data_IF_747849259561
#
_entry.id   IF_747849259561
#
_cell.length_a   1.000
_cell.length_b   1.000
_cell.length_c   1.000
_cell.angle_alpha   90.00
_cell.angle_beta   90.00
_cell.angle_gamma   90.00
#
_symmetry.space_group_name_H-M   'P 1'
#
loop_
_entity.id
_entity.type
_entity.pdbx_description
1 polymer ?
#
# COMPACT_ATOMS: atom_id res chain seq x y z
N UNK A 1 -1.54 3.10 21.38
CA UNK A 1 -0.47 4.08 20.62
C UNK A 1 -0.03 3.23 19.36
N UNK A 2 0.26 1.94 20.19
CA UNK A 2 1.36 0.67 19.27
C UNK A 2 0.46 0.33 18.62
N UNK A 3 -0.96 0.26 18.54
CA UNK A 3 -1.24 -0.34 17.79
C UNK A 3 -1.18 0.52 16.25
N UNK A 4 -1.50 1.69 16.58
CA UNK A 4 -1.29 2.67 15.18
C UNK A 4 -0.01 2.55 14.23
N UNK A 5 1.16 2.24 15.07
CA UNK A 5 2.31 1.88 14.28
C UNK A 5 2.18 1.12 13.05
N UNK A 6 1.54 0.23 13.36
CA UNK A 6 1.01 -0.76 11.96
C UNK A 6 0.91 -0.45 10.87
N UNK A 7 0.18 0.65 10.61
CA UNK A 7 0.10 1.43 9.36
C UNK A 7 1.29 1.25 8.56
N UNK A 8 2.38 1.49 9.13
CA UNK A 8 3.98 2.03 8.01
C UNK A 8 4.09 -0.18 7.91
N UNK A 9 3.33 -0.81 7.90
CA UNK A 9 3.45 -1.83 7.38
C UNK A 9 3.18 -2.41 6.26
N UNK A 10 1.89 -1.23 6.15
CA UNK A 10 1.69 -1.44 4.46
C UNK A 10 1.69 -0.28 3.79
N UNK A 11 2.82 0.63 4.15
CA UNK A 11 2.85 1.82 3.29
C UNK A 11 4.14 1.14 2.89
N UNK A 12 4.73 1.10 1.74
CA UNK A 12 5.83 1.59 1.26
C UNK A 12 7.48 1.03 2.21
N UNK A 13 8.06 0.37 2.34
CA UNK A 13 9.17 0.15 2.60
C UNK A 13 10.26 1.06 2.43
N UNK A 14 10.20 1.35 1.21
CA UNK A 14 11.27 2.19 0.17
C UNK A 14 10.31 3.49 -0.58
N UNK A 15 10.69 4.87 -0.10
CA UNK A 15 10.02 5.38 -1.13
C UNK A 15 10.86 6.17 -2.38
N UNK A 16 10.29 6.76 -3.63
CA UNK A 16 11.09 6.82 -4.99
C UNK A 16 11.55 8.11 -4.98
N UNK A 17 10.88 9.11 -4.01
CA UNK A 17 11.36 11.05 -3.83
C UNK A 17 11.30 10.84 -2.25
N UNK A 18 12.08 11.79 -2.39
CA UNK A 18 12.70 12.69 -0.20
C UNK A 18 10.95 12.64 0.12
N UNK A 19 10.34 13.55 -0.85
CA UNK A 19 9.01 14.38 -0.48
C UNK A 19 8.09 13.28 -0.11
N UNK A 20 8.12 11.97 -0.61
CA UNK A 20 7.38 11.54 -0.36
C UNK A 20 7.07 10.92 0.90
N UNK A 21 8.49 10.71 1.42
CA UNK A 21 9.04 10.07 2.81
C UNK A 21 8.61 10.98 3.78
N UNK A 22 9.33 12.40 3.43
CA UNK A 22 8.96 13.53 4.29
C UNK A 22 7.44 13.81 4.24
N UNK A 23 7.01 13.72 3.66
CA UNK A 23 5.42 13.38 3.79
C UNK A 23 4.35 13.13 4.82
N UNK A 24 4.82 11.41 4.53
CA UNK A 24 4.59 10.09 5.46
C UNK A 24 4.75 10.82 6.68
N UNK A 25 5.97 10.93 7.57
CA UNK A 25 6.87 11.43 8.47
C UNK A 25 6.34 12.52 9.00
N UNK A 26 5.89 13.68 8.23
CA UNK A 26 5.00 14.66 8.54
C UNK A 26 3.90 14.44 9.42
N UNK A 27 2.67 13.40 8.29
CA UNK A 27 1.56 13.40 8.74
C UNK A 27 1.74 12.53 10.21
N UNK A 28 2.29 11.13 10.24
CA UNK A 28 2.85 10.39 11.49
C UNK A 28 3.15 11.36 12.66
N UNK A 29 4.36 12.70 12.31
CA UNK A 29 3.86 13.46 13.56
C UNK A 29 3.26 14.23 13.86
N UNK A 30 1.91 14.74 12.80
CA UNK A 30 1.03 15.26 13.10
C UNK A 30 0.18 14.91 14.11
N UNK A 31 -0.09 13.14 13.47
CA UNK A 31 -0.54 11.93 14.58
C UNK A 31 -0.67 11.87 15.94
N UNK A 32 1.17 12.01 16.33
CA UNK A 32 1.56 11.68 17.25
C UNK A 32 1.33 13.14 18.04
N UNK A 33 1.87 14.61 17.49
CA UNK A 33 1.58 15.37 18.66
C UNK A 33 -0.15 15.54 18.94
N UNK A 34 -1.12 15.40 17.91
CA UNK A 34 -2.80 15.71 18.16
C UNK A 34 -2.50 14.56 19.26
N UNK A 35 -2.29 13.53 19.29
CA UNK A 35 -2.22 12.70 19.98
C UNK A 35 -2.37 12.56 21.01
N UNK A 36 -1.06 13.20 21.54
CA UNK A 36 -0.88 13.33 22.77
C UNK A 36 -0.99 14.81 23.73
N UNK A 37 -1.71 15.75 22.62
CA UNK A 37 -1.97 16.99 23.28
C UNK A 37 -3.69 16.84 23.25
N UNK A 38 -3.95 15.43 23.36
CA UNK A 38 -5.60 15.03 23.34
C UNK A 38 -6.31 15.70 22.15
N UNK A 39 -5.89 15.87 21.23
CA UNK A 39 -6.89 16.62 19.91
C UNK A 39 -7.14 15.71 18.94
N UNK A 40 -8.10 15.01 19.68
CA UNK A 40 -8.02 13.15 19.04
C UNK A 40 -8.51 13.38 17.49
N UNK A 41 -9.21 14.26 17.24
CA UNK A 41 -10.29 14.84 15.62
C UNK A 41 -9.45 14.88 14.73
N UNK A 42 -8.11 15.63 15.07
CA UNK A 42 -7.02 16.37 14.19
C UNK A 42 -5.91 15.15 14.56
N UNK A 43 -5.92 14.19 15.06
CA UNK A 43 -4.78 13.10 15.14
C UNK A 43 -5.86 12.32 13.92
N UNK A 44 -6.79 11.72 14.13
CA UNK A 44 -7.69 10.81 13.07
C UNK A 44 -7.63 11.89 11.75
N UNK A 45 -7.40 12.91 11.18
CA UNK A 45 -7.30 13.53 10.40
C UNK A 45 -5.62 13.21 9.85
N UNK A 46 -4.83 13.41 10.48
CA UNK A 46 -3.43 12.71 10.11
C UNK A 46 -3.70 11.49 9.57
N UNK A 47 -3.78 10.49 10.34
CA UNK A 47 -4.00 9.22 10.32
C UNK A 47 -4.91 8.48 9.12
N UNK A 48 -5.63 9.54 8.93
CA UNK A 48 -6.92 9.25 7.51
C UNK A 48 -5.78 9.67 6.58
N UNK A 49 -5.34 10.44 6.62
CA UNK A 49 -4.15 10.89 5.40
C UNK A 49 -3.55 9.59 4.91
N UNK A 50 -2.77 9.52 6.38
CA UNK A 50 -1.39 7.91 5.70
C UNK A 50 -2.30 6.64 5.18
N UNK A 51 -3.18 6.36 5.63
CA UNK A 51 -4.76 5.26 5.28
C UNK A 51 -4.84 5.19 3.76
N UNK A 52 -5.07 6.63 3.64
CA UNK A 52 -5.47 7.17 1.68
C UNK A 52 -3.97 7.07 1.22
N UNK A 53 -3.08 7.49 1.54
CA UNK A 53 -1.38 7.16 0.93
C UNK A 53 -1.17 5.85 0.84
N UNK A 54 -1.77 4.85 1.89
CA UNK A 54 -1.90 3.53 1.90
C UNK A 54 -2.55 3.49 0.12
N UNK A 55 -3.78 3.55 0.16
CA UNK A 55 -4.69 3.29 -0.70
C UNK A 55 -4.18 3.97 -1.92
N UNK A 56 -3.61 4.92 -2.32
CA UNK A 56 -2.60 5.62 -3.47
C UNK A 56 -1.73 4.76 -3.72
N UNK A 57 -0.84 4.07 -3.11
CA UNK A 57 0.49 3.32 -3.25
C UNK A 57 0.02 1.79 -3.75
N UNK A 58 -1.25 1.56 -3.11
CA UNK A 58 -1.81 0.45 -3.82
C UNK A 58 -2.42 0.15 -5.18
N UNK A 59 -2.97 1.12 -5.18
CA UNK A 59 -3.69 1.47 -6.53
C UNK A 59 -2.63 1.84 -7.58
N UNK A 60 -1.30 2.35 -7.50
CA UNK A 60 -0.14 2.37 -8.05
C UNK A 60 0.46 1.42 -8.85
N UNK A 61 0.83 -0.11 -7.45
CA UNK A 61 1.18 -1.04 -7.79
C UNK A 61 0.06 -1.75 -8.82
N UNK A 62 -1.12 -1.93 -8.44
CA UNK A 62 -1.99 -2.16 -9.90
C UNK A 62 -2.04 -1.45 -11.07
N UNK A 63 -1.69 -0.03 -11.15
CA UNK A 63 -1.90 0.32 -12.38
C UNK A 63 -0.50 0.14 -12.83
N UNK A 64 0.76 -0.34 -12.44
CA UNK A 64 2.16 -0.26 -12.65
C UNK A 64 2.35 -2.10 -13.35
N UNK A 65 1.45 -2.62 -12.39
CA UNK A 65 1.68 -4.24 -12.52
C UNK A 65 0.49 -5.02 -13.83
N UNK A 66 -0.62 -3.97 -13.73
CA UNK A 66 -1.64 -4.88 -14.28
C UNK A 66 -2.58 -3.15 -15.43
N UNK A 67 -1.39 -2.63 -16.19
CA UNK A 67 -1.81 -1.51 -17.04
C UNK A 67 -2.98 -1.92 -18.28
N UNK A 68 -3.16 -2.85 -18.92
CA UNK A 68 -3.95 -2.77 -19.39
C UNK A 68 -5.73 -2.97 -19.07
N UNK A 69 -5.45 -3.61 -18.09
CA UNK A 69 -7.04 -3.34 -16.71
C UNK A 69 -7.12 -1.87 -16.36
N UNK A 70 -6.12 -1.71 -15.73
CA UNK A 70 -6.02 -0.18 -15.14
C UNK A 70 -6.53 0.63 -16.05
N UNK A 71 -5.84 0.74 -17.50
CA UNK A 71 -6.48 1.51 -18.87
C UNK A 71 -8.14 0.85 -19.17
N UNK A 72 -8.69 0.05 -18.26
CA UNK A 72 -10.33 -0.31 -18.64
C UNK A 72 -10.94 0.33 -17.22
N UNK A 73 -10.23 0.26 -16.35
CA UNK A 73 -11.11 0.41 -15.39
C UNK A 73 -11.21 2.24 -14.83
N UNK A 74 -9.98 2.84 -15.67
CA UNK A 74 -9.96 3.99 -15.29
C UNK A 74 -10.73 4.79 -16.36
N UNK A 75 -11.82 4.20 -17.18
CA UNK A 75 -12.68 5.10 -18.36
C UNK A 75 -13.91 5.65 -17.60
N UNK A 76 -14.05 5.36 -16.09
CA UNK A 76 -15.21 6.30 -15.59
C UNK A 76 -14.46 7.40 -14.70
N UNK A 77 -13.28 7.64 -14.84
CA UNK A 77 -12.47 9.04 -13.93
C UNK A 77 -11.88 9.95 -14.95
N UNK A 78 -11.73 11.29 -14.36
CA UNK A 78 -11.07 12.21 -15.01
C UNK A 78 -9.37 11.75 -15.79
N UNK A 79 -9.32 12.24 -16.83
CA UNK A 79 -8.02 11.88 -18.03
C UNK A 79 -7.19 11.92 -17.38
N UNK A 80 -7.18 12.91 -15.76
CA UNK A 80 -5.54 12.98 -15.13
C UNK A 80 -5.24 12.03 -14.14
N UNK A 81 -6.38 11.14 -14.12
CA UNK A 81 -5.93 10.25 -13.60
C UNK A 81 -5.26 8.99 -13.93
N UNK A 82 -5.32 9.05 -15.73
CA UNK A 82 -4.77 8.27 -16.44
C UNK A 82 -2.93 8.72 -16.53
N UNK A 83 -3.05 9.94 -16.47
CA UNK A 83 -1.66 10.88 -16.55
C UNK A 83 -0.90 10.83 -15.22
N UNK A 84 -1.34 10.11 -14.04
CA UNK A 84 -0.73 10.20 -12.89
C UNK A 84 0.54 9.69 -13.24
N UNK A 85 2.12 10.27 -12.62
CA UNK A 85 3.39 10.03 -12.59
C UNK A 85 3.58 9.76 -11.28
N UNK A 86 3.00 10.10 -10.34
CA UNK A 86 3.43 9.37 -9.26
C UNK A 86 2.07 9.09 -7.95
N UNK A 87 1.55 7.95 -7.15
CA UNK A 87 1.14 7.57 -6.43
C UNK A 87 -0.23 9.12 -5.71
N UNK A 88 0.40 9.86 -5.89
CA UNK A 88 -0.46 11.11 -5.08
C UNK A 88 -0.93 11.83 -6.40
N UNK A 89 -0.94 12.07 -7.44
CA UNK A 89 -1.53 12.08 -8.41
C UNK A 89 -2.92 11.74 -8.67
N UNK A 90 -3.03 10.70 -7.93
CA UNK A 90 -4.38 9.67 -7.56
C UNK A 90 -5.73 10.87 -7.09
N UNK A 91 -5.09 11.88 -6.13
CA UNK A 91 -5.78 12.69 -5.19
C UNK A 91 -6.20 13.98 -5.93
N UNK A 92 -5.85 14.19 -7.28
CA UNK A 92 -7.35 14.86 -8.26
C UNK A 92 -8.44 14.17 -8.33
N UNK A 93 -8.61 13.07 -8.09
CA UNK A 93 -10.11 12.68 -7.96
C UNK A 93 -10.91 12.80 -6.42
N UNK A 94 -11.90 12.66 -6.33
CA UNK A 94 -12.59 12.73 -5.13
C UNK A 94 -12.05 11.64 -4.21
N UNK A 95 -11.27 11.67 -2.69
CA UNK A 95 -11.36 10.47 -2.46
C UNK A 95 -12.33 9.03 -2.15
N UNK A 96 -13.33 9.41 -2.03
CA UNK A 96 -14.88 8.74 -2.03
C UNK A 96 -14.73 7.65 -3.54
N UNK A 97 -14.70 8.94 -4.63
CA UNK A 97 -14.04 7.98 -5.90
C UNK A 97 -13.54 6.84 -5.97
N UNK A 98 -11.85 7.59 -5.44
CA UNK A 98 -10.85 6.60 -5.84
C UNK A 98 -11.34 5.08 -5.28
N UNK A 99 -12.34 5.02 -3.96
CA UNK A 99 -12.21 3.65 -3.66
C UNK A 99 -12.93 2.68 -4.80
N UNK A 100 -13.57 3.36 -5.54
CA UNK A 100 -14.67 2.78 -6.68
C UNK A 100 -13.87 2.06 -7.98
N UNK A 101 -12.18 2.39 -7.94
CA UNK A 101 -11.28 2.04 -8.71
C UNK A 101 -10.85 0.27 -7.64
N UNK A 102 -10.90 0.18 -6.40
CA UNK A 102 -10.74 -1.42 -6.17
C UNK A 102 -11.59 -2.33 -5.89
N UNK A 103 -12.63 -1.94 -6.46
CA UNK A 103 -13.76 -2.83 -7.17
C UNK A 103 -13.23 -3.85 -8.22
N UNK A 104 -12.20 -3.64 -8.95
CA UNK A 104 -11.53 -4.55 -9.59
C UNK A 104 -11.09 -5.31 -8.99
N UNK A 105 -10.04 -5.02 -7.82
CA UNK A 105 -8.71 -6.13 -7.06
C UNK A 105 -10.11 -6.61 -5.95
N UNK A 106 -10.94 -6.31 -5.61
CA UNK A 106 -12.15 -6.55 -5.09
C UNK A 106 -13.12 -7.38 -5.57
N UNK A 107 -12.99 -7.77 -6.87
CA UNK A 107 -14.12 -8.98 -6.98
C UNK A 107 -14.87 -9.74 -7.13
N UNK A 108 -13.53 -10.17 -6.47
CA UNK A 108 -14.28 -11.95 -5.66
C UNK A 108 -14.58 -11.97 -4.54
N UNK A 109 -15.05 -10.57 -4.03
CA UNK A 109 -15.63 -10.86 -2.75
C UNK A 109 -17.35 -10.66 -2.93
N UNK A 110 -17.92 -11.30 -2.25
CA UNK A 110 -19.43 -11.43 -2.26
C UNK A 110 -20.35 -10.21 -2.28
N UNK A 111 -20.04 -9.06 -1.72
CA UNK A 111 -20.93 -8.42 -1.69
C UNK A 111 -19.49 -6.73 -1.90
N UNK A 112 -19.18 -7.29 -3.30
CA UNK A 112 -18.46 -5.27 -3.41
C UNK A 112 -18.98 -4.35 -2.96
N UNK A 113 -19.95 -3.77 -3.16
CA UNK A 113 -20.72 -2.71 -3.01
C UNK A 113 -20.79 -2.38 -1.42
N UNK A 114 -21.10 -3.54 -0.86
CA UNK A 114 -21.26 -3.09 0.91
C UNK A 114 -19.58 -2.85 1.35
N UNK A 115 -18.35 -3.19 0.83
CA UNK A 115 -17.19 -3.16 1.00
C UNK A 115 -16.90 -1.97 0.85
N UNK A 116 -16.96 -1.59 -0.56
CA UNK A 116 -16.52 -0.55 -0.96
C UNK A 116 -17.35 1.09 -0.42
N UNK A 117 -18.74 0.31 -0.22
CA UNK A 117 -19.44 1.42 0.51
C UNK A 117 -18.76 1.79 2.14
N UNK A 118 -17.81 0.62 3.13
CA UNK A 118 -17.40 1.30 4.20
C UNK A 118 -16.50 1.79 4.32
N UNK A 119 -15.52 1.31 3.11
CA UNK A 119 -14.07 2.27 3.12
C UNK A 119 -14.25 3.74 2.89
N UNK A 120 -15.26 4.32 1.73
CA UNK A 120 -16.12 5.38 2.00
C UNK A 120 -16.59 6.59 2.69
N UNK A 121 -17.20 5.51 3.49
CA UNK A 121 -17.32 5.95 4.88
C UNK A 121 -16.59 6.47 6.11
N UNK A 122 -15.14 6.09 5.76
CA UNK A 122 -14.59 6.92 6.52
C UNK A 122 -13.85 8.16 5.86
N UNK A 123 -13.78 8.47 5.08
CA UNK A 123 -14.06 9.78 3.87
C UNK A 123 -15.13 10.60 4.42
N UNK A 124 -16.14 10.25 4.76
CA UNK A 124 -17.31 11.04 4.72
C UNK A 124 -17.22 11.44 6.74
N UNK A 125 -16.70 10.34 7.53
CA UNK A 125 -16.53 10.82 8.81
C UNK A 125 -15.25 12.29 9.19
N UNK A 126 -14.18 11.80 8.00
CA UNK A 126 -13.46 12.52 8.07
C UNK A 126 -13.67 14.06 7.59
N UNK A 127 -14.20 14.08 6.26
CA UNK A 127 -15.17 15.56 6.04
C UNK A 127 -15.79 16.27 7.01
N UNK A 128 -16.85 15.33 7.63
CA UNK A 128 -17.75 15.81 8.34
C UNK A 128 -16.60 16.18 9.65
N UNK A 129 -15.87 16.01 10.11
CA UNK A 129 -15.38 16.61 11.19
C UNK A 129 -14.33 17.63 10.85
N UNK A 130 -14.06 17.49 9.49
CA UNK A 130 -13.40 18.95 9.19
C UNK A 130 -13.77 19.82 8.91
N UNK A 131 -15.33 20.29 8.61
CA UNK A 131 -16.13 21.32 8.54
C UNK A 131 -16.26 21.86 10.04
N UNK A 132 -16.42 23.39 10.28
CA UNK A 132 -16.12 24.21 11.22
C UNK A 132 -17.86 24.11 11.75
N UNK A 133 -18.58 22.92 12.10
CA UNK A 133 -20.17 23.12 12.87
C UNK A 133 -19.81 22.88 14.30
N UNK A 134 -18.74 23.72 14.71
CA UNK A 134 -18.96 23.42 16.43
C UNK A 134 -18.87 22.19 17.07
N UNK A 135 -19.10 21.06 16.78
CA UNK A 135 -19.20 19.98 17.02
C UNK A 135 -17.49 19.05 17.52
N UNK A 136 -17.42 18.38 18.38
CA UNK A 136 -15.85 17.80 18.90
C UNK A 136 -16.27 16.59 18.98
N UNK A 137 -16.70 15.87 18.04
CA UNK A 137 -17.20 14.25 18.30
C UNK A 137 -16.15 13.31 18.57
N UNK A 138 -14.52 13.86 18.62
CA UNK A 138 -13.38 12.77 18.73
C UNK A 138 -13.02 13.65 20.24
N UNK A 139 -13.64 13.42 21.48
CA UNK A 139 -13.52 13.92 22.73
C UNK A 139 -12.54 12.97 23.66
N UNK A 140 -12.40 11.99 23.16
CA UNK A 140 -11.56 10.13 23.70
C UNK A 140 -10.83 9.87 22.88
N UNK A 141 -10.06 9.28 23.16
CA UNK A 141 -8.89 8.39 22.78
C UNK A 141 -9.81 7.20 21.97
N UNK A 142 -10.94 6.45 23.01
CA UNK A 142 -11.57 5.19 22.60
C UNK A 142 -12.40 5.37 21.12
N UNK A 143 -12.72 6.47 21.02
CA UNK A 143 -13.15 6.56 19.71
C UNK A 143 -11.85 6.55 18.30
N UNK A 144 -10.58 7.12 18.58
CA UNK A 144 -9.72 7.04 18.10
C UNK A 144 -9.31 6.16 17.57
N UNK A 145 -9.18 5.33 19.17
CA UNK A 145 -8.66 3.92 18.75
C UNK A 145 -9.40 2.98 17.89
N UNK A 146 -10.82 2.84 18.27
CA UNK A 146 -11.70 2.20 17.21
C UNK A 146 -11.53 2.37 15.32
N UNK A 147 -11.30 4.27 15.24
CA UNK A 147 -11.31 4.25 13.82
C UNK A 147 -9.96 3.64 13.48
N UNK A 148 -8.78 3.44 14.22
CA UNK A 148 -7.50 3.39 13.76
C UNK A 148 -7.43 1.66 13.45
N UNK A 149 -8.26 1.46 14.47
CA UNK A 149 -8.80 -0.34 13.91
C UNK A 149 -9.20 -0.54 12.58
N UNK A 150 -10.86 -0.07 12.86
CA UNK A 150 -11.08 0.09 11.31
C UNK A 150 -10.10 0.29 10.04
N UNK A 151 -9.33 1.12 10.26
CA UNK A 151 -8.62 1.42 9.10
C UNK A 151 -7.56 0.55 9.22
N UNK A 152 -6.81 0.22 9.99
CA UNK A 152 -5.86 -1.01 10.15
C UNK A 152 -6.58 -2.57 9.20
N UNK A 153 -7.96 -2.87 9.83
CA UNK A 153 -8.34 -3.93 9.16
C UNK A 153 -8.75 -3.56 7.12
N UNK A 154 -9.43 -2.82 7.20
CA UNK A 154 -9.40 -2.35 5.66
C UNK A 154 -8.10 -2.19 4.86
N UNK A 155 -6.99 -2.23 5.61
CA UNK A 155 -5.64 -1.69 5.10
C UNK A 155 -5.24 -3.29 4.61
N UNK A 156 -5.42 -4.27 5.54
CA UNK A 156 -4.93 -5.33 5.72
C UNK A 156 -6.05 -6.40 4.79
N UNK A 157 -7.26 -5.91 4.62
CA UNK A 157 -8.32 -6.38 3.71
C UNK A 157 -8.06 -5.90 2.42
N UNK A 158 -7.85 -4.85 1.88
CA UNK A 158 -7.17 -4.02 0.64
C UNK A 158 -6.57 -5.29 0.10
N UNK A 159 -5.07 -5.05 1.19
CA UNK A 159 -3.85 -5.87 0.58
C UNK A 159 -4.09 -7.58 0.45
N UNK A 160 -5.41 -7.64 1.03
CA UNK A 160 -5.48 -9.31 0.42
C UNK A 160 -5.84 -9.38 -0.68
N UNK A 161 -6.37 -8.32 -1.12
CA UNK A 161 -7.43 -8.21 -2.28
C UNK A 161 -6.20 -8.12 -3.54
N UNK A 162 -5.03 -7.20 -3.51
CA UNK A 162 -3.96 -7.57 -4.43
C UNK A 162 -2.90 -8.61 -4.01
N UNK A 163 -2.90 -9.19 -3.17
CA UNK A 163 -1.68 -10.41 -3.12
C UNK A 163 -1.68 -10.88 -4.50
N UNK A 164 -2.41 -11.07 -5.18
CA UNK A 164 -2.20 -12.27 -5.96
C UNK A 164 -1.54 -11.15 -8.00
N UNK A 165 -1.49 -9.95 -7.62
CA UNK A 165 -1.07 -8.80 -8.46
C UNK A 165 0.72 -8.64 -7.96
N UNK A 166 0.52 -8.29 -6.80
CA UNK A 166 1.79 -8.50 -5.93
C UNK A 166 2.82 -9.91 -6.25
N UNK A 167 2.00 -11.19 -6.47
CA UNK A 167 3.06 -12.49 -6.46
C UNK A 167 2.80 -12.32 -8.11
N UNK A 168 2.16 -11.64 -8.56
CA UNK A 168 2.62 -11.76 -9.99
C UNK A 168 3.48 -10.78 -10.41
N UNK A 169 3.82 -9.71 -10.01
CA UNK A 169 5.21 -8.63 -9.87
C UNK A 169 6.40 -9.43 -9.78
N UNK A 170 6.09 -10.17 -8.22
CA UNK A 170 7.20 -11.20 -7.55
C UNK A 170 7.90 -12.28 -8.99
N UNK A 171 6.98 -13.37 -9.45
CA UNK A 171 7.18 -13.90 -10.50
C UNK A 171 7.76 -13.36 -11.80
N UNK A 172 7.32 -12.32 -12.23
CA UNK A 172 8.22 -11.68 -13.25
C UNK A 172 9.95 -11.04 -12.84
N UNK A 173 9.53 -10.14 -11.51
CA UNK A 173 10.96 -9.93 -10.98
C UNK A 173 11.60 -11.49 -11.00
N UNK A 174 11.51 -12.35 -10.54
CA UNK A 174 12.23 -13.33 -10.47
C UNK A 174 12.59 -14.26 -11.90
N UNK A 175 11.85 -14.16 -13.02
CA UNK A 175 12.03 -14.54 -14.00
C UNK A 175 13.48 -13.29 -14.94
N UNK A 176 13.14 -12.25 -14.26
CA UNK A 176 13.70 -11.11 -15.29
C UNK A 176 15.27 -10.71 -14.24
N UNK A 177 15.44 -11.34 -12.91
CA UNK A 177 16.21 -11.00 -12.50
C UNK A 177 17.47 -12.63 -12.39
N UNK A 178 16.81 -13.76 -12.75
CA UNK A 178 17.73 -14.97 -13.07
C UNK A 178 19.09 -15.31 -13.81
N UNK A 179 19.61 -13.98 -14.09
CA UNK A 179 20.42 -14.07 -15.00
C UNK A 179 21.18 -12.83 -14.61
N UNK A 180 22.53 -13.28 -14.31
CA UNK A 180 23.43 -12.05 -13.24
C UNK A 180 24.05 -11.49 -14.39
N UNK A 181 24.52 -11.52 -15.30
CA UNK A 181 24.93 -10.92 -16.76
C UNK A 181 24.22 -10.04 -17.21
N UNK A 182 22.85 -10.26 -17.33
CA UNK A 182 21.35 -8.87 -17.76
C UNK A 182 21.09 -8.20 -16.72
N UNK A 183 21.03 -8.27 -15.13
CA UNK A 183 20.55 -8.36 -14.57
C UNK A 183 20.84 -6.93 -14.16
N UNK A 184 20.00 -5.64 -13.58
CA UNK A 184 20.52 -4.22 -13.51
C UNK A 184 21.59 -4.34 -12.56
N UNK A 185 21.60 -4.69 -11.26
CA UNK A 185 22.43 -4.85 -10.19
C UNK A 185 22.97 -6.34 -10.14
N UNK A 186 24.30 -6.63 -10.19
CA UNK A 186 25.12 -7.98 -10.09
C UNK A 186 25.03 -8.31 -8.28
N UNK A 187 24.55 -7.29 -7.05
CA UNK A 187 24.39 -7.95 -6.39
C UNK A 187 22.86 -8.02 -6.15
N UNK A 188 22.51 -9.40 -5.47
CA UNK A 188 21.43 -9.77 -5.40
C UNK A 188 20.22 -9.14 -4.36
N UNK A 189 20.97 -8.32 -3.36
CA UNK A 189 20.16 -7.41 -2.49
C UNK A 189 20.20 -6.32 -2.82
N UNK A 190 20.84 -5.20 -3.66
CA UNK A 190 20.82 -4.51 -4.31
C UNK A 190 19.58 -4.77 -5.21
N UNK A 191 19.30 -5.57 -6.02
CA UNK A 191 18.30 -6.18 -7.03
C UNK A 191 17.16 -6.05 -6.53
N UNK A 192 16.97 -6.80 -4.65
CA UNK A 192 15.86 -6.88 -4.87
C UNK A 192 15.40 -5.27 -3.80
N UNK A 193 16.46 -4.80 -3.42
CA UNK A 193 15.77 -3.67 -3.03
C UNK A 193 15.81 -2.39 -3.44
N UNK A 194 16.46 -2.38 -5.22
CA UNK A 194 16.04 -1.49 -5.55
C UNK A 194 15.20 -1.59 -6.84
N UNK A 195 15.15 -3.09 -7.52
CA UNK A 195 14.01 -3.06 -8.58
C UNK A 195 12.88 -4.12 -7.69
N UNK A 196 12.87 -4.46 -7.17
CA UNK A 196 11.90 -5.05 -6.67
C UNK A 196 10.99 -4.26 -5.47
N UNK A 197 11.57 -3.96 -4.28
CA UNK A 197 10.91 -2.98 -3.43
C UNK A 197 10.42 -1.93 -3.48
N UNK A 198 11.78 -1.00 -3.70
CA UNK A 198 11.75 0.62 -4.06
C UNK A 198 10.61 0.77 -5.64
N UNK A 199 11.40 0.15 -6.61
CA UNK A 199 10.26 0.41 -7.85
C UNK A 199 9.01 0.32 -7.66
N UNK A 200 8.73 -0.76 -6.88
CA UNK A 200 7.46 -1.11 -6.85
C UNK A 200 6.51 -1.19 -5.74
N UNK A 201 7.51 0.08 -4.83
CA UNK A 201 6.39 0.44 -3.78
C UNK A 201 6.43 -0.47 -3.03
N UNK A 202 7.06 -1.81 -2.76
CA UNK A 202 6.52 -2.77 -2.25
C UNK A 202 6.35 -2.58 -0.47
N UNK A 203 5.25 -3.09 0.55
CA UNK A 203 5.42 -2.70 1.72
C UNK A 203 6.00 -3.85 2.46
N UNK A 204 6.56 -3.90 4.01
CA UNK A 204 6.63 -5.45 4.17
C UNK A 204 6.01 -6.40 4.26
N UNK A 205 4.54 -6.18 4.23
CA UNK A 205 3.19 -7.04 4.16
C UNK A 205 3.18 -7.48 2.66
N UNK A 206 3.80 -6.94 1.57
CA UNK A 206 3.76 -6.97 0.53
C UNK A 206 4.96 -8.26 -0.06
N UNK A 207 6.08 -7.64 0.67
CA UNK A 207 7.02 -8.72 0.41
C UNK A 207 6.46 -10.30 1.27
N UNK A 208 5.59 -10.32 2.32
CA UNK A 208 5.26 -11.20 2.94
C UNK A 208 4.34 -12.24 2.15
N UNK A 209 3.62 -11.24 1.58
CA UNK A 209 2.77 -12.00 0.22
C UNK A 209 3.97 -12.29 -0.63
N UNK A 210 4.70 -11.70 -1.44
CA UNK A 210 6.32 -12.47 -2.26
C UNK A 210 6.50 -14.14 -1.85
N UNK A 211 6.54 -13.56 -0.22
CA UNK A 211 7.22 -15.17 0.73
C UNK A 211 6.37 -16.25 0.05
N UNK A 212 5.11 -15.77 0.28
CA UNK A 212 3.92 -16.75 -0.04
C UNK A 212 3.95 -17.61 -1.69
N UNK A 213 4.26 -16.83 -2.75
CA UNK A 213 4.79 -17.75 -3.78
C UNK A 213 5.57 -19.47 -3.96
N UNK A 214 4.87 -19.90 -4.67
CA UNK A 214 5.25 -21.01 -5.02
C UNK A 214 6.41 -20.95 -6.00
N UNK A 215 8.21 -20.70 -5.41
CA UNK A 215 8.99 -20.68 -6.18
C UNK A 215 9.13 -22.01 -7.21
N UNK A 216 8.81 -23.30 -6.79
CA UNK A 216 8.88 -24.81 -7.89
C UNK A 216 8.17 -24.83 -8.84
N UNK A 217 7.16 -23.86 -9.11
CA UNK A 217 6.16 -24.16 -10.69
C UNK A 217 7.62 -23.37 -11.74
N UNK A 218 8.59 -22.36 -11.27
CA UNK A 218 9.77 -22.08 -11.92
C UNK A 218 10.82 -23.16 -12.09
N UNK A 219 10.72 -24.61 -11.80
CA UNK A 219 11.53 -25.64 -11.95
C UNK A 219 12.23 -25.98 -12.96
N UNK A 220 11.61 -26.13 -13.59
CA UNK A 220 12.22 -26.46 -15.62
C UNK A 220 13.12 -25.40 -16.10
N UNK A 221 13.17 -24.15 -15.43
CA UNK A 221 14.01 -22.86 -16.04
C UNK A 221 15.92 -23.54 -15.48
N UNK A 222 16.95 -23.50 -16.64
CA UNK A 222 18.18 -23.36 -16.97
C UNK A 222 18.55 -22.63 -15.59
N UNK A 223 17.78 -21.39 -15.31
CA UNK A 223 18.88 -20.44 -14.10
C UNK A 223 17.84 -20.71 -12.75
N UNK A 224 17.07 -21.83 -12.36
CA UNK A 224 16.42 -21.79 -11.11
C UNK A 224 17.03 -21.93 -10.09
N UNK A 225 18.27 -22.34 -10.05
CA UNK A 225 19.34 -22.13 -8.60
C UNK A 225 19.75 -20.55 -8.37
N UNK A 226 19.44 -19.88 -9.51
CA UNK A 226 19.91 -18.51 -9.20
C UNK A 226 17.89 -17.70 -8.55
N UNK A 227 17.25 -18.02 -9.09
CA UNK A 227 15.72 -17.99 -8.31
C UNK A 227 15.48 -18.43 -7.28
N UNK A 228 15.95 -19.48 -6.55
CA UNK A 228 16.30 -20.13 -4.94
C UNK A 228 17.03 -18.70 -4.47
N UNK A 229 18.03 -18.75 -4.46
CA UNK A 229 19.18 -17.32 -4.28
C UNK A 229 19.08 -15.98 -3.65
N UNK A 230 17.99 -15.79 -5.38
CA UNK A 230 17.37 -14.01 -4.52
C UNK A 230 15.81 -15.10 -3.83
N UNK A 231 15.15 -15.27 -3.89
CA UNK A 231 14.53 -15.75 -3.13
C UNK A 231 14.64 -16.22 -1.88
N UNK A 232 15.93 -16.98 -1.49
CA UNK A 232 16.27 -16.85 -0.06
C UNK A 232 16.64 -15.78 0.30
N UNK A 233 17.67 -15.05 -0.31
CA UNK A 233 17.92 -13.14 0.21
C UNK A 233 16.98 -12.84 0.47
N UNK A 234 15.49 -12.71 -0.25
CA UNK A 234 13.82 -12.01 -0.06
C UNK A 234 13.52 -12.75 1.56
N UNK A 235 13.52 -14.02 1.75
CA UNK A 235 13.82 -14.19 3.03
C UNK A 235 14.28 -13.95 4.28
N UNK A 236 15.73 -13.74 3.56
CA UNK A 236 16.63 -13.43 5.18
C UNK A 236 16.27 -11.65 5.30
N UNK A 237 16.01 -11.12 4.28
CA UNK A 237 16.10 -9.71 4.25
C UNK A 237 14.49 -9.47 5.23
N UNK A 238 13.70 -10.28 4.69
CA UNK A 238 11.96 -10.08 5.29
C UNK A 238 12.20 -10.60 7.05
N UNK A 239 12.96 -11.46 6.99
CA UNK A 239 13.46 -11.78 8.65
C UNK A 239 13.96 -10.95 9.26
N UNK A 240 14.93 -10.39 9.06
CA UNK A 240 15.77 -9.48 9.57
C UNK A 240 14.74 -8.14 9.74
N UNK A 241 13.65 -7.63 8.90
CA UNK A 241 12.76 -6.67 9.28
C UNK A 241 12.22 -6.86 10.12
N UNK A 242 11.30 -7.48 10.51
CA UNK A 242 10.84 -8.12 11.44
C UNK A 242 10.48 -8.88 12.62
N UNK A 243 11.65 -9.03 12.58
CA UNK A 243 12.06 -9.09 14.04
C UNK A 243 12.82 -7.91 14.87
N UNK A 244 12.81 -7.09 14.30
CA UNK A 244 13.76 -5.58 14.66
C UNK A 244 12.27 -4.99 14.85
#
# INVERSE_FOLDING_TARGET
MDEAINIFKFLPYSYRNQSEQEYITYLWDCYQENYNNQKYQFAFMAYHMLFMSFVYFNLWQVKSIKEDDFNKIKLGFTEALGNAINPYDFSIENERKVFDLLKYVCASHSDVKALIGNYKKLVDERNNIAHANGAIPFRTDIYLHKRINDILQYASEIQSFTKSIIQECFEKFLIESKDEETREYSIIDEQINQVLIHNHYLSIKDVGDCLEYDIHILSDDINFQEIERIYDSLSNWYENETNN
#
